data_IF_421561496251
#
_entry.id   IF_421561496251
#
_cell.length_a   1.000
_cell.length_b   1.000
_cell.length_c   1.000
_cell.angle_alpha   90.00
_cell.angle_beta   90.00
_cell.angle_gamma   90.00
#
_symmetry.space_group_name_H-M   'P 1'
#
loop_
_entity.id
_entity.type
_entity.pdbx_description
1 polymer ?
#
# COMPACT_ATOMS: atom_id res chain seq x y z
N UNK A 1 11.96 2.77 -24.20
CA UNK A 1 12.67 1.88 -23.85
C UNK A 1 13.75 1.00 -24.71
N UNK A 2 14.80 0.93 -24.69
CA UNK A 2 15.30 0.17 -25.47
C UNK A 2 15.15 -1.34 -25.55
N UNK A 3 15.58 -2.23 -26.68
CA UNK A 3 15.30 -3.65 -26.00
C UNK A 3 15.64 -4.51 -25.76
N UNK A 4 17.32 -3.68 -25.17
CA UNK A 4 18.22 -4.20 -24.48
C UNK A 4 18.10 -3.59 -22.53
N UNK A 5 17.01 -2.61 -22.76
CA UNK A 5 16.85 -2.57 -21.45
C UNK A 5 15.34 -3.36 -20.87
N UNK A 6 14.95 -3.50 -21.80
CA UNK A 6 13.84 -4.63 -21.35
C UNK A 6 14.22 -5.82 -21.09
N UNK A 7 15.35 -6.44 -21.44
CA UNK A 7 16.04 -7.78 -21.52
C UNK A 7 16.46 -7.81 -20.12
N UNK A 8 17.65 -6.83 -19.70
CA UNK A 8 18.16 -6.56 -18.09
C UNK A 8 17.24 -6.74 -17.24
N UNK A 9 15.71 -5.60 -17.43
CA UNK A 9 14.57 -6.01 -16.78
C UNK A 9 13.96 -7.25 -16.91
N UNK A 10 13.93 -7.76 -17.47
CA UNK A 10 13.03 -9.36 -17.44
C UNK A 10 14.49 -10.18 -16.63
N UNK A 11 15.93 -9.77 -17.00
CA UNK A 11 16.46 -10.97 -16.33
C UNK A 11 16.41 -11.09 -14.64
N UNK A 12 16.52 -9.63 -14.49
CA UNK A 12 16.43 -9.33 -12.91
C UNK A 12 15.13 -9.73 -12.61
N UNK A 13 13.66 -9.54 -12.93
CA UNK A 13 12.69 -9.87 -12.53
C UNK A 13 13.01 -11.25 -12.59
N UNK A 14 13.62 -12.40 -13.53
CA UNK A 14 13.48 -13.71 -13.24
C UNK A 14 14.58 -14.20 -12.05
N UNK A 15 15.36 -13.35 -11.60
CA UNK A 15 16.23 -13.68 -10.54
C UNK A 15 15.55 -13.30 -9.43
N UNK A 16 14.75 -11.95 -9.09
CA UNK A 16 14.16 -11.98 -8.16
C UNK A 16 13.11 -13.18 -8.01
N UNK A 17 12.23 -13.45 -8.35
CA UNK A 17 11.45 -14.35 -8.53
C UNK A 17 11.95 -15.68 -7.92
N UNK A 18 13.28 -16.24 -8.79
CA UNK A 18 13.79 -17.46 -8.19
C UNK A 18 14.45 -17.33 -6.36
N UNK A 19 14.71 -16.22 -6.62
CA UNK A 19 14.99 -15.49 -4.68
C UNK A 19 13.91 -15.98 -4.11
N UNK A 20 12.88 -15.24 -4.53
CA UNK A 20 11.66 -15.35 -3.69
C UNK A 20 11.10 -17.03 -3.29
N UNK A 21 11.37 -17.62 -4.59
CA UNK A 21 10.32 -19.00 -4.45
C UNK A 21 11.42 -19.94 -3.55
N UNK A 22 12.76 -19.40 -3.75
CA UNK A 22 13.24 -20.00 -2.56
C UNK A 22 12.85 -19.64 -0.81
N UNK A 23 13.41 -18.22 -1.07
CA UNK A 23 12.62 -17.72 0.85
C UNK A 23 11.21 -18.13 0.81
N UNK A 24 10.02 -18.39 0.09
CA UNK A 24 9.15 -18.19 0.33
C UNK A 24 9.04 -20.22 0.80
N UNK A 25 9.78 -20.84 0.27
CA UNK A 25 10.23 -22.18 0.53
C UNK A 25 10.70 -22.55 2.16
N UNK A 26 11.38 -21.90 2.20
CA UNK A 26 12.07 -21.28 3.54
C UNK A 26 11.14 -21.18 4.85
N UNK A 27 10.44 -20.43 4.49
CA UNK A 27 9.01 -19.53 5.34
C UNK A 27 8.05 -20.89 5.62
N UNK A 28 7.83 -21.58 4.37
CA UNK A 28 7.35 -22.80 4.86
C UNK A 28 7.71 -23.69 5.40
N UNK A 29 8.64 -24.04 5.57
CA UNK A 29 9.39 -25.26 6.29
C UNK A 29 10.19 -24.67 7.71
N UNK A 30 9.82 -23.82 8.14
CA UNK A 30 9.96 -22.48 9.40
C UNK A 30 9.36 -23.34 10.43
N UNK A 31 9.31 -24.50 11.41
CA UNK A 31 8.28 -24.16 12.48
C UNK A 31 8.31 -23.46 13.62
N UNK A 32 8.74 -22.68 13.21
CA UNK A 32 8.42 -21.49 14.53
C UNK A 32 7.10 -20.69 13.86
N UNK A 33 6.65 -20.57 12.66
CA UNK A 33 5.59 -19.87 12.01
C UNK A 33 4.45 -21.21 11.66
N UNK A 34 3.68 -21.18 12.52
CA UNK A 34 2.38 -22.41 12.59
C UNK A 34 1.23 -21.54 12.46
N UNK A 35 1.14 -19.95 12.40
CA UNK A 35 0.19 -19.41 11.88
C UNK A 35 -0.21 -19.08 10.31
N UNK A 36 -0.71 -19.45 9.53
CA UNK A 36 -1.49 -19.25 8.52
C UNK A 36 -1.11 -17.70 8.12
N UNK A 37 -1.97 -16.51 8.68
CA UNK A 37 -1.68 -15.39 8.26
C UNK A 37 -0.30 -14.49 8.72
N UNK A 38 0.71 -15.28 9.80
CA UNK A 38 2.09 -14.83 9.74
C UNK A 38 2.18 -14.94 8.35
N UNK A 39 2.11 -15.94 7.89
CA UNK A 39 2.85 -16.59 6.94
C UNK A 39 2.60 -15.74 5.68
N UNK A 40 1.39 -15.78 5.04
CA UNK A 40 0.71 -14.71 4.00
C UNK A 40 1.03 -13.14 4.60
N UNK A 41 1.51 -12.39 5.26
CA UNK A 41 2.06 -11.78 5.60
C UNK A 41 3.37 -11.58 5.39
N UNK A 42 4.27 -12.35 5.66
CA UNK A 42 5.35 -12.17 5.33
C UNK A 42 5.76 -12.45 3.81
N UNK A 43 5.07 -13.43 3.15
CA UNK A 43 5.59 -13.72 1.82
C UNK A 43 4.82 -12.48 1.00
N UNK A 44 3.72 -11.50 1.17
CA UNK A 44 3.35 -10.75 0.93
C UNK A 44 4.13 -9.07 1.02
N UNK A 45 4.70 -8.85 2.02
CA UNK A 45 5.69 -8.00 1.85
C UNK A 45 6.58 -7.85 1.18
N UNK A 46 7.39 -9.38 1.00
CA UNK A 46 8.65 -9.74 0.57
C UNK A 46 8.48 -9.58 -0.91
N UNK A 47 7.13 -9.88 -1.74
CA UNK A 47 6.76 -9.12 -3.00
C UNK A 47 6.41 -7.86 -3.33
N UNK A 48 5.99 -7.22 -2.37
CA UNK A 48 5.86 -5.82 -2.13
C UNK A 48 7.20 -5.23 -2.25
N UNK A 49 8.20 -5.50 -1.38
CA UNK A 49 9.55 -5.01 -1.13
C UNK A 49 10.29 -5.23 -2.79
N UNK A 50 10.09 -6.63 -3.55
CA UNK A 50 10.44 -6.68 -4.82
C UNK A 50 10.08 -5.55 -5.71
N UNK A 51 8.84 -5.70 -5.81
CA UNK A 51 7.93 -4.25 -6.77
C UNK A 51 8.61 -2.86 -6.53
N UNK A 52 9.22 -2.64 -5.36
CA UNK A 52 9.55 -1.33 -4.92
C UNK A 52 11.11 -1.25 -5.29
N UNK A 53 11.56 -2.50 -5.10
CA UNK A 53 13.20 -2.45 -5.59
C UNK A 53 13.66 -1.98 -7.24
N UNK A 54 12.47 -3.12 -8.01
CA UNK A 54 12.46 -2.90 -9.31
C UNK A 54 12.04 -1.36 -9.82
N UNK A 55 10.53 -1.17 -8.82
CA UNK A 55 10.27 0.52 -9.68
C UNK A 55 12.03 1.64 -9.38
N UNK A 56 12.22 1.23 -8.04
CA UNK A 56 13.43 2.43 -7.79
C UNK A 56 14.63 2.51 -8.69
N UNK A 57 14.57 1.51 -9.24
CA UNK A 57 16.14 0.55 -9.85
C UNK A 57 15.64 1.46 -11.48
N UNK A 58 14.47 1.41 -11.78
CA UNK A 58 13.74 1.46 -13.33
C UNK A 58 13.43 2.99 -13.01
N UNK A 59 13.21 3.97 -12.22
CA UNK A 59 13.25 5.28 -11.96
C UNK A 59 14.76 5.91 -11.82
N UNK A 60 15.73 5.21 -11.38
CA UNK A 60 17.32 5.91 -11.18
C UNK A 60 18.08 5.50 -13.12
N UNK A 61 17.45 4.69 -13.63
CA UNK A 61 17.45 4.68 -15.06
C UNK A 61 17.16 5.52 -15.43
N UNK A 62 16.01 6.11 -15.61
CA UNK A 62 14.93 7.23 -16.28
C UNK A 62 16.08 8.34 -15.54
N UNK A 63 16.17 8.79 -14.65
CA UNK A 63 16.83 9.75 -14.13
C UNK A 63 18.27 10.08 -14.37
N UNK A 64 18.72 9.60 -15.22
CA UNK A 64 20.24 9.37 -15.45
C UNK A 64 20.27 9.49 -16.95
N UNK A 65 19.62 9.38 -17.73
CA UNK A 65 19.42 9.58 -19.09
C UNK A 65 19.40 11.23 -19.62
N UNK A 66 20.35 11.94 -20.67
CA UNK A 66 20.25 13.13 -20.87
C UNK A 66 19.60 13.93 -21.26
N UNK A 67 18.44 13.23 -21.76
CA UNK A 67 17.11 13.46 -22.35
C UNK A 67 16.07 13.47 -21.75
N UNK A 68 16.18 13.52 -20.39
CA UNK A 68 14.71 12.73 -19.62
C UNK A 68 13.99 14.42 -19.24
N UNK A 69 13.95 15.56 -19.51
CA UNK A 69 13.30 16.95 -19.89
C UNK A 69 12.48 17.08 -20.76
N UNK A 70 12.99 16.18 -22.35
CA UNK A 70 11.75 15.61 -23.04
C UNK A 70 10.66 14.50 -22.88
N UNK A 71 10.57 14.08 -21.46
CA UNK A 71 9.72 12.57 -20.95
C UNK A 71 8.51 13.23 -19.95
N UNK A 72 7.78 13.35 -20.73
CA UNK A 72 6.48 14.34 -20.09
C UNK A 72 5.91 13.02 -18.54
N UNK A 73 6.14 11.93 -18.54
CA UNK A 73 5.79 11.27 -17.39
C UNK A 73 6.76 11.99 -16.08
N UNK A 74 8.25 11.88 -16.80
CA UNK A 74 9.47 12.27 -16.05
C UNK A 74 9.01 13.41 -15.21
N UNK A 75 8.70 14.43 -16.36
CA UNK A 75 8.55 15.97 -15.87
C UNK A 75 7.06 15.77 -14.56
N UNK A 76 5.75 15.18 -15.23
CA UNK A 76 5.18 15.51 -14.38
C UNK A 76 5.06 14.79 -13.07
N UNK A 77 6.32 13.75 -12.34
CA UNK A 77 6.47 13.11 -11.55
C UNK A 77 7.57 14.60 -10.60
N UNK A 78 8.18 14.38 -11.62
CA UNK A 78 9.08 15.56 -11.10
C UNK A 78 8.15 17.05 -10.51
N UNK A 79 7.26 17.54 -11.13
CA UNK A 79 6.36 18.69 -10.76
C UNK A 79 5.43 18.51 -9.48
N UNK A 80 5.53 17.25 -9.01
CA UNK A 80 4.66 16.78 -7.74
C UNK A 80 3.36 16.74 -8.11
N UNK A 81 3.02 16.18 -9.30
CA UNK A 81 1.50 16.05 -9.60
C UNK A 81 1.17 14.27 -9.62
N UNK A 82 -0.58 14.14 -10.02
CA UNK A 82 -0.91 13.11 -9.64
C UNK A 82 -0.12 11.77 -10.11
N UNK A 83 1.08 11.66 -10.59
CA UNK A 83 1.60 10.90 -11.28
C UNK A 83 2.85 10.32 -10.13
N UNK A 84 2.78 9.29 -9.86
CA UNK A 84 3.49 8.43 -8.77
C UNK A 84 4.10 7.84 -9.37
N UNK A 85 5.93 7.08 -9.31
CA UNK A 85 6.47 7.01 -9.45
C UNK A 85 6.15 5.31 -9.86
N UNK A 86 5.86 4.93 -8.60
CA UNK A 86 4.70 3.67 -8.91
C UNK A 86 4.36 2.85 -9.79
N UNK A 87 3.44 3.85 -10.22
CA UNK A 87 2.10 4.00 -11.26
C UNK A 87 2.98 3.68 -12.39
N UNK A 88 4.13 4.48 -12.78
CA UNK A 88 4.94 4.07 -13.88
C UNK A 88 5.65 3.38 -13.60
N UNK A 89 6.37 2.63 -13.03
CA UNK A 89 6.52 1.35 -12.67
C UNK A 89 6.02 0.33 -13.12
N UNK A 90 4.94 0.21 -12.46
CA UNK A 90 3.71 -0.61 -12.70
C UNK A 90 3.35 -0.74 -14.62
N UNK A 91 3.29 0.02 -15.00
CA UNK A 91 2.83 0.52 -16.33
C UNK A 91 3.92 -0.40 -17.08
N UNK A 92 5.21 -0.05 -16.91
CA UNK A 92 6.25 0.07 -17.54
C UNK A 92 6.97 -1.27 -17.70
N UNK A 93 7.20 -2.03 -16.38
CA UNK A 93 8.45 -2.92 -15.98
C UNK A 93 6.80 -4.19 -15.65
N UNK A 94 6.59 -4.04 -14.41
CA UNK A 94 5.50 -5.34 -14.11
C UNK A 94 4.55 -4.54 -12.86
N UNK A 95 3.41 -5.11 -12.86
CA UNK A 95 2.49 -4.74 -12.08
C UNK A 95 2.40 -5.36 -10.86
N UNK A 96 3.45 -6.33 -10.11
CA UNK A 96 3.77 -6.86 -8.70
C UNK A 96 2.51 -7.89 -8.51
N UNK A 97 2.46 -8.17 -7.06
CA UNK A 97 1.20 -8.93 -6.73
C UNK A 97 0.47 -7.76 -6.39
N UNK A 98 -0.45 -8.45 -6.76
CA UNK A 98 -1.86 -8.67 -6.30
C UNK A 98 -2.61 -8.49 -5.01
N UNK A 99 -3.68 -7.71 -4.46
CA UNK A 99 -4.41 -8.37 -3.51
C UNK A 99 -5.62 -8.18 -3.45
N UNK A 100 -6.72 -9.11 -2.85
CA UNK A 100 -8.01 -9.07 -3.06
C UNK A 100 -7.90 -8.90 -1.60
N UNK A 101 -9.06 -7.97 -0.95
CA UNK A 101 -9.17 -7.58 0.13
C UNK A 101 -8.40 -7.62 1.44
N UNK A 102 -6.88 -7.22 0.68
CA UNK A 102 -5.54 -6.71 1.97
C UNK A 102 -4.92 -8.36 1.55
N UNK A 103 -5.51 -8.98 1.05
CA UNK A 103 -5.14 -10.80 1.09
C UNK A 103 -4.55 -10.81 0.17
N UNK A 104 -3.34 -12.32 -0.39
CA UNK A 104 -2.95 -12.55 -1.43
C UNK A 104 -4.38 -13.61 -1.91
N UNK A 105 -4.61 -13.86 -2.94
CA UNK A 105 -5.63 -14.28 -3.75
C UNK A 105 -5.89 -15.94 -3.09
N UNK A 106 -6.95 -15.78 -2.65
CA UNK A 106 -7.57 -17.12 -1.64
C UNK A 106 -7.52 -18.17 -2.10
N UNK A 107 -7.20 -19.70 -2.01
CA UNK A 107 -7.48 -21.06 -3.27
C UNK A 107 -8.99 -20.87 -3.18
N UNK A 108 -9.65 -21.08 -3.96
CA UNK A 108 -10.76 -21.52 -4.70
C UNK A 108 -11.25 -23.39 -4.06
N UNK A 109 -12.20 -23.59 -4.99
CA UNK A 109 -12.67 -24.64 -4.82
C UNK A 109 -11.59 -25.95 -5.85
N UNK A 110 -10.92 -26.82 -4.99
CA UNK A 110 -9.83 -27.83 -5.78
C UNK A 110 -8.59 -27.41 -5.64
N UNK A 111 -8.29 -26.63 -4.33
CA UNK A 111 -7.32 -25.95 -3.51
C UNK A 111 -6.49 -25.72 -5.13
N UNK A 112 -6.87 -24.39 -5.38
CA UNK A 112 -5.97 -23.62 -6.46
C UNK A 112 -6.80 -22.66 -6.71
N UNK A 113 -5.72 -21.06 -7.50
CA UNK A 113 -6.48 -19.81 -7.45
C UNK A 113 -7.57 -19.81 -8.92
N UNK A 114 -6.92 -20.48 -9.73
CA UNK A 114 -7.46 -20.90 -11.30
C UNK A 114 -7.25 -22.17 -11.60
N UNK A 115 -8.38 -22.82 -12.78
CA UNK A 115 -7.99 -24.16 -13.06
C UNK A 115 -6.77 -23.93 -13.89
N UNK A 116 -6.19 -23.37 -14.21
CA UNK A 116 -5.18 -22.87 -15.33
C UNK A 116 -3.41 -23.66 -14.71
N UNK A 117 -3.86 -23.60 -13.07
CA UNK A 117 -2.64 -23.49 -12.06
C UNK A 117 -2.68 -24.87 -11.39
N UNK A 118 -1.63 -25.62 -10.85
CA UNK A 118 -1.58 -26.87 -10.28
C UNK A 118 -2.36 -26.47 -8.99
N UNK A 119 -2.29 -27.40 -8.12
CA UNK A 119 -3.18 -27.54 -6.93
C UNK A 119 -2.65 -27.52 -5.54
N UNK A 120 -2.39 -26.62 -4.76
CA UNK A 120 -1.76 -26.73 -3.44
C UNK A 120 -0.66 -25.87 -3.98
N UNK A 121 -0.33 -25.20 -5.45
CA UNK A 121 0.72 -24.56 -5.80
C UNK A 121 0.80 -23.03 -4.95
N UNK A 122 1.77 -22.73 -4.21
CA UNK A 122 1.61 -21.60 -3.49
C UNK A 122 2.99 -20.62 -4.06
N UNK A 123 3.57 -20.78 -5.18
CA UNK A 123 3.96 -19.94 -6.23
C UNK A 123 3.72 -18.80 -6.53
N UNK A 124 4.69 -17.52 -6.36
CA UNK A 124 4.08 -16.17 -6.13
C UNK A 124 2.98 -16.46 -7.59
N UNK A 125 3.66 -16.51 -8.78
CA UNK A 125 2.55 -16.20 -9.74
C UNK A 125 1.44 -16.95 -9.67
N UNK A 126 1.00 -18.13 -9.01
CA UNK A 126 0.02 -18.60 -8.86
C UNK A 126 -1.17 -18.00 -7.99
N UNK A 127 -0.67 -17.25 -7.38
CA UNK A 127 -1.42 -16.44 -6.21
C UNK A 127 -1.42 -14.66 -6.01
N UNK A 128 -1.14 -14.50 -7.75
CA UNK A 128 -1.61 -13.21 -8.49
C UNK A 128 -0.52 -12.16 -8.16
N UNK A 129 1.05 -12.43 -8.58
CA UNK A 129 2.22 -11.99 -8.68
C UNK A 129 2.38 -11.86 -10.48
N UNK A 130 1.94 -11.08 -10.45
CA UNK A 130 1.95 -10.32 -12.32
C UNK A 130 3.32 -9.78 -12.33
N UNK A 131 4.20 -10.54 -13.02
CA UNK A 131 5.49 -10.38 -13.58
C UNK A 131 5.84 -9.32 -14.99
N UNK A 132 4.31 -9.01 -15.74
CA UNK A 132 4.27 -8.24 -17.37
C UNK A 132 3.82 -6.52 -16.52
N UNK A 133 4.42 -5.48 -17.30
CA UNK A 133 3.54 -4.35 -16.85
C UNK A 133 2.80 -4.18 -18.26
N UNK A 134 1.52 -3.15 -17.94
CA UNK A 134 0.67 -2.54 -18.72
C UNK A 134 1.53 -2.82 -20.60
N UNK A 135 2.08 -2.48 -20.15
CA UNK A 135 3.04 -1.67 -21.90
C UNK A 135 3.60 -2.97 -22.76
N UNK A 136 3.80 -4.17 -21.71
CA UNK A 136 4.33 -5.42 -22.44
C UNK A 136 3.30 -6.28 -22.92
N UNK A 137 2.33 -5.59 -22.14
CA UNK A 137 0.98 -6.89 -22.29
C UNK A 137 1.22 -7.96 -20.85
N UNK A 138 -0.16 -8.35 -20.44
CA UNK A 138 -0.54 -9.04 -19.61
C UNK A 138 -0.76 -10.28 -20.11
N UNK A 139 -0.36 -11.45 -19.48
CA UNK A 139 -0.73 -12.68 -19.97
C UNK A 139 -1.92 -13.19 -19.76
N UNK A 140 -2.93 -13.77 -19.97
CA UNK A 140 -3.92 -14.41 -19.43
C UNK A 140 -4.17 -14.77 -18.53
N UNK A 141 -3.38 -15.45 -17.46
CA UNK A 141 -3.77 -15.28 -15.75
C UNK A 141 -3.58 -14.14 -14.83
N UNK A 142 -2.62 -13.18 -15.43
CA UNK A 142 -2.16 -12.07 -15.01
C UNK A 142 -3.57 -11.13 -15.41
N UNK A 143 -4.26 -10.92 -16.58
CA UNK A 143 -5.34 -10.30 -16.81
C UNK A 143 -6.63 -10.79 -16.12
N UNK A 144 -7.07 -12.17 -15.73
CA UNK A 144 -8.13 -12.15 -14.97
C UNK A 144 -7.83 -11.83 -13.39
N UNK A 145 -7.23 -12.21 -13.00
CA UNK A 145 -5.66 -11.33 -11.23
C UNK A 145 -6.70 -9.97 -11.45
N UNK A 146 -5.81 -9.46 -12.38
CA UNK A 146 -6.81 -8.16 -12.39
C UNK A 146 -7.61 -7.40 -12.52
N UNK A 147 -8.26 -7.93 -13.24
CA UNK A 147 -10.20 -8.15 -13.77
C UNK A 147 -10.48 -8.14 -12.54
N UNK A 148 -10.17 -9.27 -11.36
CA UNK A 148 -10.93 -9.41 -10.03
C UNK A 148 -10.63 -8.87 -9.44
N UNK A 149 -9.78 -7.85 -8.85
CA UNK A 149 -9.03 -7.11 -8.29
C UNK A 149 -9.60 -5.37 -8.74
N UNK A 150 -9.75 -5.33 -10.18
CA UNK A 150 -10.32 -3.92 -10.46
C UNK A 150 -12.12 -4.29 -10.22
N UNK A 151 -12.33 -5.50 -10.92
CA UNK A 151 -14.34 -5.77 -10.04
C UNK A 151 -14.77 -5.53 -8.90
N UNK A 152 -14.01 -5.72 -7.82
CA UNK A 152 -13.47 -5.68 -6.28
C UNK A 152 -13.85 -3.98 -5.88
N UNK A 153 -12.75 -3.74 -6.65
CA UNK A 153 -12.18 -2.38 -5.98
C UNK A 153 -13.72 -1.13 -6.54
N UNK A 154 -13.95 -1.49 -7.54
CA UNK A 154 -15.43 -0.78 -8.16
C UNK A 154 -16.59 -0.92 -7.16
N UNK A 155 -16.63 -2.06 -7.02
CA UNK A 155 -18.04 -2.51 -5.93
C UNK A 155 -17.76 -1.87 -4.71
N UNK A 156 -16.64 -1.89 -4.27
CA UNK A 156 -16.14 -1.40 -3.00
C UNK A 156 -15.88 0.06 -2.80
N UNK A 157 -15.86 0.85 -3.68
CA UNK A 157 -16.14 1.84 -4.20
C UNK A 157 -17.08 2.44 -4.24
N UNK A 158 -18.38 1.99 -4.86
CA UNK A 158 -19.82 2.26 -4.80
C UNK A 158 -20.54 2.25 -3.52
N UNK A 159 -20.37 0.85 -2.96
CA UNK A 159 -21.08 0.63 -1.57
C UNK A 159 -20.61 1.32 -0.49
N UNK A 160 -19.59 1.66 -0.45
CA UNK A 160 -18.68 2.37 0.52
C UNK A 160 -18.32 3.86 0.55
N UNK A 161 -19.06 4.65 -1.02
CA UNK A 161 -19.49 5.94 -0.78
C UNK A 161 -20.77 6.08 -0.23
N UNK A 162 -21.75 4.99 -0.60
CA UNK A 162 -22.76 5.33 0.26
C UNK A 162 -23.44 5.63 1.38
N UNK A 163 -22.30 4.77 2.17
CA UNK A 163 -22.20 4.00 3.57
C UNK A 163 -21.72 5.63 4.35
N UNK A 164 -20.64 5.86 3.81
CA UNK A 164 -19.88 6.94 4.59
C UNK A 164 -20.53 8.01 3.73
N UNK A 165 -21.01 8.14 3.27
CA UNK A 165 -22.33 9.94 2.71
C UNK A 165 -23.45 9.54 4.17
N UNK A 166 -24.28 8.30 3.98
CA UNK A 166 -25.23 8.13 5.17
C UNK A 166 -25.26 8.65 6.85
N UNK A 167 -23.62 8.35 6.77
CA UNK A 167 -22.99 8.01 8.12
C UNK A 167 -22.62 9.84 8.38
N UNK A 168 -22.01 10.48 7.50
CA UNK A 168 -21.43 11.62 7.45
C UNK A 168 -22.59 12.67 7.57
N UNK A 169 -23.61 12.44 7.13
CA UNK A 169 -24.77 13.41 6.95
C UNK A 169 -25.42 12.89 8.62
N UNK A 170 -25.37 11.92 9.32
CA UNK A 170 -26.22 11.57 10.16
C UNK A 170 -25.08 12.12 11.48
N UNK A 171 -23.77 12.35 11.29
CA UNK A 171 -23.01 12.80 12.15
C UNK A 171 -23.08 14.16 12.33
N UNK A 172 -23.32 15.19 11.00
CA UNK A 172 -23.22 16.21 10.50
C UNK A 172 -24.77 16.97 11.52
N UNK A 173 -25.86 16.60 11.28
CA UNK A 173 -26.82 16.83 11.73
C UNK A 173 -26.54 16.35 13.47
N UNK A 174 -26.62 15.52 13.81
CA UNK A 174 -26.20 15.06 15.37
C UNK A 174 -25.53 16.70 16.17
N UNK A 175 -24.42 16.83 15.28
CA UNK A 175 -23.31 18.09 15.43
C UNK A 175 -23.48 19.46 15.34
N UNK A 176 -24.60 19.48 14.69
CA UNK A 176 -25.10 21.02 14.32
C UNK A 176 -25.74 21.49 15.16
N UNK A 177 -26.61 21.18 16.36
CA UNK A 177 -26.45 21.82 17.62
C UNK A 177 -25.28 22.12 18.84
N UNK A 178 -24.14 21.97 18.44
CA UNK A 178 -23.17 22.31 19.50
C UNK A 178 -21.77 22.96 18.91
N UNK A 179 -21.65 23.82 19.77
CA UNK A 179 -20.91 25.22 19.73
C UNK A 179 -20.02 25.58 20.84
N UNK A 180 -18.69 26.04 20.45
CA UNK A 180 -18.06 26.43 21.23
C UNK A 180 -18.06 27.93 21.56
N UNK A 181 -18.18 27.81 23.56
CA UNK A 181 -18.26 29.51 23.55
C UNK A 181 -17.50 29.97 24.22
N UNK A 182 -17.42 31.54 24.47
CA UNK A 182 -16.00 32.39 24.92
C UNK A 182 -15.62 31.81 25.77
N UNK A 183 -16.15 31.06 26.96
CA UNK A 183 -15.19 30.49 28.17
C UNK A 183 -15.11 28.79 27.45
N UNK A 184 -14.40 28.83 26.34
CA UNK A 184 -13.86 27.50 25.82
C UNK A 184 -14.69 26.21 25.96
N UNK A 185 -16.33 26.54 26.94
CA UNK A 185 -16.43 24.87 26.95
C UNK A 185 -17.83 24.91 25.26
N UNK A 186 -17.88 24.00 25.40
CA UNK A 186 -18.43 23.12 24.26
C UNK A 186 -20.40 23.04 24.51
N UNK A 187 -20.80 23.65 23.88
CA UNK A 187 -22.56 23.26 24.63
C UNK A 187 -23.32 23.20 23.20
N UNK A 188 -24.48 22.29 23.68
CA UNK A 188 -25.54 21.86 23.30
C UNK A 188 -26.81 23.37 23.13
N UNK A 189 -28.00 22.68 22.29
CA UNK A 189 -29.12 23.80 21.71
C UNK A 189 -29.40 24.16 23.02
N UNK A 190 -29.33 23.64 24.20
CA UNK A 190 -30.09 24.38 25.65
C UNK A 190 -28.94 24.77 26.80
N UNK A 191 -27.97 25.29 25.85
CA UNK A 191 -26.80 25.83 26.78
C UNK A 191 -26.40 24.60 28.09
N UNK A 192 -26.53 23.06 27.80
CA UNK A 192 -26.21 22.16 28.81
C UNK A 192 -24.26 22.04 28.31
N UNK A 193 -23.99 22.01 28.98
CA UNK A 193 -22.47 21.46 28.54
C UNK A 193 -22.29 20.13 28.78
N UNK A 194 -21.58 19.92 26.97
CA UNK A 194 -21.01 18.72 26.59
C UNK A 194 -19.76 18.43 27.07
N UNK A 195 -18.74 19.61 26.86
CA UNK A 195 -17.62 19.35 27.30
C UNK A 195 -17.24 20.58 27.39
N UNK A 196 -15.93 20.86 29.13
CA UNK A 196 -15.84 21.35 29.53
C UNK A 196 -14.63 22.25 28.86
N UNK A 197 -13.80 21.56 27.77
CA UNK A 197 -12.30 21.92 27.20
C UNK A 197 -12.89 21.31 25.90
N UNK A 198 -12.78 22.02 25.11
CA UNK A 198 -12.78 21.85 23.42
C UNK A 198 -11.21 20.67 23.29
N UNK A 199 -12.02 19.27 22.76
CA UNK A 199 -10.85 18.78 22.52
C UNK A 199 -9.91 18.20 23.61
N UNK A 200 -10.58 18.19 25.04
CA UNK A 200 -9.83 18.24 26.31
C UNK A 200 -8.69 18.54 26.77
N UNK A 201 -7.90 19.28 25.81
CA UNK A 201 -6.75 19.73 25.82
C UNK A 201 -6.67 21.59 25.34
N UNK A 202 -7.61 22.03 24.70
CA UNK A 202 -8.17 22.93 23.96
C UNK A 202 -7.05 23.50 23.05
N UNK A 203 -6.94 22.51 22.20
CA UNK A 203 -5.62 22.08 21.30
C UNK A 203 -6.54 21.79 19.87
N UNK A 204 -6.79 22.67 18.86
CA UNK A 204 -7.38 22.79 17.56
C UNK A 204 -6.16 22.04 16.60
N UNK A 205 -7.20 21.05 15.87
CA UNK A 205 -5.94 19.78 15.18
C UNK A 205 -4.95 20.48 14.21
N UNK A 206 -5.40 21.85 13.74
CA UNK A 206 -4.37 22.62 12.75
C UNK A 206 -3.53 22.85 13.46
N UNK A 207 -3.07 22.97 14.84
CA UNK A 207 -2.20 23.54 15.59
C UNK A 207 -0.99 22.07 15.98
N UNK A 208 -1.85 21.34 16.01
CA UNK A 208 -1.05 20.57 16.60
C UNK A 208 -0.14 19.97 15.63
N UNK A 209 1.42 19.91 16.36
CA UNK A 209 2.20 19.52 15.40
C UNK A 209 2.44 18.09 15.89
N UNK A 210 3.44 17.39 15.29
CA UNK A 210 3.47 15.83 15.36
C UNK A 210 5.06 16.00 16.06
N UNK A 211 5.29 15.55 17.33
CA UNK A 211 6.81 15.91 18.13
C UNK A 211 7.09 14.09 18.23
N UNK A 212 7.80 14.28 17.49
CA UNK A 212 8.60 12.58 17.77
C UNK A 212 9.69 12.52 19.49
N UNK A 213 8.59 11.98 20.25
CA UNK A 213 9.38 11.62 21.58
C UNK A 213 10.55 10.83 21.56
N UNK A 214 11.86 10.99 21.19
CA UNK A 214 12.83 10.55 21.00
C UNK A 214 13.05 10.24 22.44
N UNK A 215 13.22 10.64 23.21
CA UNK A 215 13.35 10.16 24.74
C UNK A 215 12.76 9.37 25.53
N UNK A 216 11.89 8.96 24.68
CA UNK A 216 11.29 7.13 24.93
C UNK A 216 11.59 6.15 24.79
N UNK A 217 12.31 6.59 23.93
CA UNK A 217 13.40 5.45 22.81
C UNK A 217 15.07 5.37 23.86
N UNK A 218 15.22 6.29 25.15
CA UNK A 218 16.78 6.56 25.20
C UNK A 218 16.64 5.42 26.51
N UNK A 219 18.30 5.03 26.76
CA UNK A 219 18.44 4.17 28.15
C UNK A 219 18.85 5.46 29.29
N UNK A 220 18.63 5.00 30.20
CA UNK A 220 19.18 5.78 31.38
C UNK A 220 20.43 6.80 31.66
N UNK A 221 21.23 6.29 30.46
CA UNK A 221 22.71 6.85 30.67
C UNK A 221 22.37 7.45 29.75
N UNK A 222 22.28 7.33 28.13
CA UNK A 222 22.05 8.08 27.40
C UNK A 222 21.32 9.54 27.93
N UNK A 223 19.90 9.33 28.73
CA UNK A 223 19.06 10.78 29.30
C UNK A 223 20.08 11.24 30.49
N UNK A 224 21.22 11.00 30.68
CA UNK A 224 21.74 11.25 32.05
C UNK A 224 22.88 12.35 30.86
N UNK A 225 23.49 11.77 30.16
CA UNK A 225 24.73 12.12 29.17
C UNK A 225 24.04 13.34 28.33
N UNK A 226 23.11 13.54 28.41
CA UNK A 226 22.29 14.50 27.09
C UNK A 226 21.59 15.88 27.54
N UNK A 227 20.60 15.37 29.40
CA UNK A 227 19.86 16.40 29.85
C UNK A 227 20.58 16.75 31.10
N UNK A 228 21.76 16.01 31.56
CA UNK A 228 21.71 16.27 32.88
C UNK A 228 24.15 16.89 32.92
#
# INVERSE_FOLDING_TARGET
QTEEQKNKFKELINSLIVKVNLETTEVENDPTISNSDIYENIVKQMLTTIRTNIGNHFLSSIKNKPNNNLNNIAMSNSGGSKVNPDNIARNTVLEGQLVLDGERFPFLDGRRVLPYFTRDSNQPMDRGFNTHGFLDGLIWPEYIFNAMVGRRAKCDEKSKTADSGAVSRKMAIILEDYKTTYDLTVRGLNDEIIQIMYGDNNITAEKQQFYNANILTYNNEQIKEKYF
#
